data_IF_149314950296
#
_entry.id   IF_149314950296
#
_cell.length_a   1.000
_cell.length_b   1.000
_cell.length_c   1.000
_cell.angle_alpha   90.00
_cell.angle_beta   90.00
_cell.angle_gamma   90.00
#
_symmetry.space_group_name_H-M   'P 1'
#
loop_
_entity.id
_entity.type
_entity.pdbx_description
1 polymer ?
#
# COMPACT_ATOMS: atom_id res chain seq x y z
N UNK A 1 8.20 -55.10 11.81
CA UNK A 1 7.47 -53.90 10.57
C UNK A 1 7.09 -53.09 11.72
N UNK A 2 7.68 -51.99 11.48
CA UNK A 2 7.12 -50.73 11.89
C UNK A 2 6.53 -50.05 10.50
N UNK A 3 5.15 -49.50 10.95
CA UNK A 3 3.78 -49.72 9.70
C UNK A 3 4.64 -48.53 9.40
N UNK A 4 4.51 -47.99 7.84
CA UNK A 4 4.64 -46.93 7.18
C UNK A 4 3.40 -46.16 7.55
N UNK A 5 3.67 -44.60 8.22
CA UNK A 5 2.64 -44.05 8.10
C UNK A 5 1.45 -43.86 6.89
N UNK A 6 0.84 -44.77 6.83
CA UNK A 6 -0.29 -43.80 5.89
C UNK A 6 -0.69 -42.55 5.64
N UNK A 7 0.29 -41.95 4.49
CA UNK A 7 -0.31 -39.96 4.42
C UNK A 7 -1.61 -40.05 4.23
N UNK A 8 -2.45 -40.31 5.44
CA UNK A 8 -4.25 -39.89 5.19
C UNK A 8 -4.09 -38.64 5.31
N UNK A 9 -4.91 -38.24 4.16
CA UNK A 9 -5.47 -37.14 3.08
C UNK A 9 -6.65 -36.33 4.19
N UNK A 10 -6.36 -35.91 5.24
CA UNK A 10 -7.42 -35.46 6.41
C UNK A 10 -7.74 -34.12 5.81
N UNK A 11 -8.79 -33.39 6.20
CA UNK A 11 -8.83 -31.96 5.72
C UNK A 11 -8.37 -31.14 6.52
N UNK A 12 -7.39 -31.35 7.76
CA UNK A 12 -6.91 -30.62 8.25
C UNK A 12 -5.18 -31.14 7.59
N UNK A 13 -4.68 -31.70 7.02
CA UNK A 13 -3.67 -31.82 6.39
C UNK A 13 -3.36 -31.37 5.23
N UNK A 14 -4.17 -31.00 4.74
CA UNK A 14 -4.95 -30.47 3.16
C UNK A 14 -4.71 -28.64 3.50
N UNK A 15 -5.29 -28.15 4.50
CA UNK A 15 -5.11 -27.05 4.95
C UNK A 15 -4.17 -26.49 5.13
N UNK A 16 -3.07 -27.28 6.18
CA UNK A 16 -2.09 -26.97 6.63
C UNK A 16 -1.23 -26.97 5.35
N UNK A 17 -0.93 -27.98 4.71
CA UNK A 17 -0.06 -27.71 2.99
C UNK A 17 0.08 -26.69 2.62
N UNK A 18 -1.66 -26.42 2.08
CA UNK A 18 -1.85 -25.80 1.27
C UNK A 18 -1.30 -24.09 1.58
N UNK A 19 -1.55 -23.79 2.90
CA UNK A 19 -0.30 -22.57 4.04
C UNK A 19 0.64 -22.82 3.46
N UNK A 20 1.64 -23.73 3.67
CA UNK A 20 3.01 -23.81 3.62
C UNK A 20 3.22 -23.35 2.10
N UNK A 21 2.79 -23.96 0.81
CA UNK A 21 2.80 -24.02 0.18
C UNK A 21 2.06 -22.47 -0.39
N UNK A 22 1.20 -21.75 0.08
CA UNK A 22 0.99 -20.47 -0.25
C UNK A 22 1.86 -19.54 0.55
N UNK A 23 2.53 -19.62 1.53
CA UNK A 23 3.29 -18.96 2.04
C UNK A 23 5.32 -19.12 0.94
N UNK A 24 4.90 -19.95 0.93
CA UNK A 24 6.46 -20.29 0.04
C UNK A 24 6.59 -19.84 -1.18
N UNK A 25 5.04 -19.75 -2.10
CA UNK A 25 4.77 -18.89 -2.89
C UNK A 25 4.36 -17.81 -2.96
N UNK A 26 4.12 -17.05 -1.81
CA UNK A 26 4.23 -15.14 -1.69
C UNK A 26 5.49 -15.44 -1.47
N UNK A 27 6.32 -15.55 -0.85
CA UNK A 27 7.58 -15.18 -0.78
C UNK A 27 8.81 -15.49 -2.03
N UNK A 28 8.21 -15.98 -2.65
CA UNK A 28 8.95 -16.43 -4.45
C UNK A 28 8.51 -15.01 -4.82
N UNK A 29 7.38 -14.73 -4.62
CA UNK A 29 6.64 -13.42 -5.27
C UNK A 29 6.48 -12.19 -4.72
N UNK A 30 7.28 -11.84 -3.38
CA UNK A 30 7.62 -10.77 -2.71
C UNK A 30 9.28 -10.40 -3.61
N UNK A 31 9.56 -11.87 -3.66
CA UNK A 31 11.29 -11.46 -4.23
C UNK A 31 11.27 -11.18 -5.61
N UNK A 32 10.22 -11.18 -6.45
CA UNK A 32 9.94 -11.14 -8.06
C UNK A 32 9.66 -9.14 -7.64
N UNK A 33 8.69 -8.82 -6.71
CA UNK A 33 8.30 -7.87 -6.47
C UNK A 33 9.72 -6.77 -6.13
N UNK A 34 10.80 -7.44 -5.43
CA UNK A 34 11.81 -6.95 -4.90
C UNK A 34 12.89 -6.64 -6.28
N UNK A 35 13.13 -7.31 -6.94
CA UNK A 35 13.82 -7.40 -8.11
C UNK A 35 13.26 -6.55 -9.54
N UNK A 36 12.16 -6.31 -9.32
CA UNK A 36 10.94 -5.39 -10.24
C UNK A 36 12.02 -4.29 -9.89
N UNK A 37 11.35 -3.99 -8.57
CA UNK A 37 11.62 -1.88 -8.10
C UNK A 37 13.29 -1.84 -7.81
N UNK A 38 14.07 -3.09 -7.87
CA UNK A 38 15.90 -2.83 -8.17
C UNK A 38 15.78 -2.42 -9.49
N UNK A 39 15.17 -3.26 -10.10
CA UNK A 39 15.71 -2.86 -11.51
C UNK A 39 14.76 -1.38 -12.37
N UNK A 40 13.97 -1.23 -11.48
CA UNK A 40 12.94 0.34 -12.20
C UNK A 40 14.05 1.10 -11.75
N UNK A 41 14.77 1.22 -9.99
CA UNK A 41 15.04 2.08 -9.56
C UNK A 41 16.82 2.57 -10.10
N UNK A 42 17.04 1.84 -11.07
CA UNK A 42 18.22 1.77 -11.90
C UNK A 42 18.11 2.81 -13.17
N UNK A 43 16.77 3.00 -13.69
CA UNK A 43 16.08 3.31 -14.96
C UNK A 43 16.02 4.78 -14.33
N UNK A 44 15.93 5.70 -15.82
CA UNK A 44 15.62 7.36 -15.85
C UNK A 44 14.18 7.29 -14.98
N UNK A 45 13.95 8.38 -14.60
CA UNK A 45 12.96 8.62 -13.99
C UNK A 45 12.09 9.98 -14.67
N UNK A 46 10.54 9.74 -15.50
CA UNK A 46 10.13 10.87 -16.10
C UNK A 46 9.65 11.74 -14.83
N UNK A 47 10.13 11.68 -13.64
CA UNK A 47 9.48 12.71 -12.48
C UNK A 47 7.76 12.88 -12.20
N UNK A 48 7.47 11.46 -13.08
CA UNK A 48 5.51 11.78 -12.79
C UNK A 48 6.03 9.76 -12.91
N UNK A 49 4.95 9.43 -11.64
CA UNK A 49 4.63 7.88 -11.93
C UNK A 49 3.22 7.64 -13.13
N UNK A 50 3.04 6.13 -13.92
CA UNK A 50 2.45 6.18 -14.66
C UNK A 50 1.05 4.98 -14.62
N UNK A 51 0.56 5.22 -15.18
CA UNK A 51 -0.73 3.85 -14.97
C UNK A 51 -0.23 3.35 -15.97
N UNK A 52 -0.80 1.80 -16.29
CA UNK A 52 -0.29 1.02 -17.84
C UNK A 52 -1.14 1.10 -19.08
N UNK A 53 -1.50 2.71 -18.58
CA UNK A 53 -2.09 2.97 -19.69
C UNK A 53 -1.71 3.97 -20.34
N UNK A 54 -0.66 4.48 -19.53
CA UNK A 54 0.42 5.71 -19.98
C UNK A 54 -0.08 7.08 -19.28
N UNK A 55 -1.67 6.80 -18.13
CA UNK A 55 -2.02 8.25 -17.51
C UNK A 55 -1.23 8.51 -16.26
N UNK A 56 -1.00 9.70 -16.59
CA UNK A 56 -0.75 10.26 -14.75
C UNK A 56 -1.34 9.63 -13.23
N UNK A 57 -0.36 9.42 -12.75
CA UNK A 57 -1.33 8.84 -11.66
C UNK A 57 -1.18 10.18 -10.60
N UNK A 58 -1.62 9.64 -9.38
CA UNK A 58 -1.69 10.94 -7.92
C UNK A 58 -0.81 11.03 -7.22
N UNK A 59 0.58 10.03 -7.38
CA UNK A 59 1.90 9.96 -6.69
C UNK A 59 2.42 11.01 -6.32
N UNK A 60 2.59 11.61 -4.83
CA UNK A 60 3.31 13.08 -5.12
C UNK A 60 4.78 12.48 -4.36
N UNK A 61 5.73 13.90 -4.61
CA UNK A 61 7.18 13.25 -3.74
C UNK A 61 6.91 13.76 -2.65
N UNK A 62 7.80 13.03 -1.33
CA UNK A 62 7.26 12.65 0.01
C UNK A 62 8.68 13.03 0.45
N UNK A 63 9.85 13.10 0.03
CA UNK A 63 11.21 13.72 0.12
C UNK A 63 11.64 15.22 0.20
N UNK A 64 10.82 15.91 -0.17
CA UNK A 64 11.07 17.31 -0.35
C UNK A 64 11.54 17.79 -1.74
N UNK A 65 12.25 16.61 -2.54
CA UNK A 65 12.52 16.90 -4.10
C UNK A 65 11.45 17.11 -4.51
N UNK A 66 10.93 18.19 -5.41
CA UNK A 66 10.17 17.72 -6.66
C UNK A 66 10.29 17.04 -7.40
N UNK A 67 9.51 16.75 -8.57
CA UNK A 67 9.68 16.13 -9.67
C UNK A 67 9.59 16.15 -10.74
N UNK A 68 10.47 16.48 -11.32
CA UNK A 68 10.84 16.98 -12.97
C UNK A 68 9.36 17.36 -13.82
N UNK A 69 8.44 15.63 -13.90
CA UNK A 69 7.27 16.28 -14.83
C UNK A 69 6.32 16.66 -14.01
N UNK A 70 6.94 16.84 -12.89
CA UNK A 70 5.01 17.56 -12.01
C UNK A 70 5.64 19.01 -12.17
N UNK A 71 6.76 19.24 -11.64
CA UNK A 71 7.11 21.01 -12.55
C UNK A 71 7.05 21.56 -13.34
N UNK A 72 7.02 20.46 -14.52
CA UNK A 72 6.91 20.55 -16.09
C UNK A 72 5.29 20.76 -16.08
N UNK A 73 4.70 20.35 -15.55
CA UNK A 73 3.28 20.67 -15.15
C UNK A 73 2.40 19.39 -15.82
N UNK A 74 2.70 18.20 -15.47
CA UNK A 74 1.81 17.04 -15.70
C UNK A 74 0.99 16.80 -14.71
N UNK A 75 0.02 16.52 -14.41
CA UNK A 75 -1.11 15.81 -13.50
C UNK A 75 -1.92 14.74 -14.02
N UNK A 76 -2.52 14.63 -12.54
CA UNK A 76 -2.97 13.16 -12.13
C UNK A 76 -4.20 13.42 -13.62
N UNK A 77 -4.09 12.58 -14.52
CA UNK A 77 -5.25 12.20 -15.83
C UNK A 77 -4.62 12.42 -17.21
N UNK A 78 -3.26 13.29 -16.95
CA UNK A 78 -3.01 13.61 -18.38
C UNK A 78 -2.57 12.15 -19.16
N UNK A 79 -2.83 11.65 -20.00
CA UNK A 79 -2.20 10.49 -20.81
C UNK A 79 -1.32 10.92 -22.07
N UNK A 80 0.04 10.35 -21.64
CA UNK A 80 1.68 10.45 -22.44
C UNK A 80 0.87 9.54 -23.45
N UNK A 81 1.19 10.21 -24.94
CA UNK A 81 0.98 9.64 -26.47
C UNK A 81 2.22 9.72 -27.10
N UNK A 82 3.32 10.19 -26.71
CA UNK A 82 4.45 10.11 -27.33
C UNK A 82 5.74 10.45 -26.56
N UNK A 83 6.96 10.05 -26.67
CA UNK A 83 8.40 10.48 -26.13
C UNK A 83 9.28 11.07 -27.19
N UNK A 84 9.90 12.16 -27.61
CA UNK A 84 10.62 12.91 -28.29
C UNK A 84 9.85 12.14 -29.82
N UNK A 85 8.41 12.23 -29.85
CA UNK A 85 8.03 12.44 -31.48
C UNK A 85 7.68 10.69 -31.31
N UNK A 86 8.25 9.92 -30.88
CA UNK A 86 8.59 8.54 -30.90
C UNK A 86 6.76 8.17 -30.39
N UNK A 87 5.73 7.19 -30.85
CA UNK A 87 4.23 7.04 -30.19
C UNK A 87 4.74 5.92 -29.22
N UNK A 88 3.54 6.35 -28.44
CA UNK A 88 3.63 5.16 -27.15
C UNK A 88 3.06 4.04 -27.62
N UNK A 89 1.69 4.45 -28.49
CA UNK A 89 0.91 3.54 -29.38
C UNK A 89 1.26 3.17 -30.64
N UNK A 90 1.24 1.41 -30.43
CA UNK A 90 1.67 0.94 -32.07
C UNK A 90 0.33 1.52 -32.81
N UNK A 91 0.20 2.18 -33.17
CA UNK A 91 -0.70 2.99 -34.84
C UNK A 91 -2.04 2.65 -34.55
N UNK A 92 -2.88 2.30 -33.31
CA UNK A 92 -4.45 2.24 -33.02
C UNK A 92 -5.20 2.94 -32.23
N UNK A 93 -6.15 3.57 -31.84
CA UNK A 93 -6.71 4.23 -30.82
C UNK A 93 -7.42 3.23 -29.40
N UNK A 94 -6.93 1.80 -29.67
CA UNK A 94 -7.69 1.15 -28.68
C UNK A 94 -6.82 -0.33 -28.33
N UNK A 95 -5.43 -0.55 -28.04
CA UNK A 95 -5.39 -1.46 -27.31
C UNK A 95 -4.25 -1.24 -25.94
N UNK A 96 -3.73 -1.97 -25.15
CA UNK A 96 -2.89 -2.13 -23.94
C UNK A 96 -1.78 -3.24 -24.23
N UNK A 97 -0.80 -3.31 -23.57
CA UNK A 97 0.02 -1.82 -22.33
C UNK A 97 1.43 -1.55 -23.45
N UNK A 98 1.15 -0.28 -23.95
CA UNK A 98 2.50 0.73 -23.76
C UNK A 98 3.31 1.12 -23.34
N UNK A 99 3.52 -0.05 -22.43
CA UNK A 99 4.56 0.04 -21.20
C UNK A 99 6.06 -0.50 -21.72
N UNK A 100 5.48 -1.54 -22.65
CA UNK A 100 7.06 -2.19 -22.73
C UNK A 100 7.83 -0.90 -23.55
N UNK A 101 6.57 -0.16 -24.59
CA UNK A 101 7.67 0.41 -25.52
C UNK A 101 8.19 1.82 -24.26
N UNK A 102 7.32 2.22 -23.67
CA UNK A 102 7.77 2.68 -22.90
C UNK A 102 8.84 2.59 -22.21
N UNK A 103 9.15 1.56 -21.62
CA UNK A 103 10.42 1.10 -21.16
C UNK A 103 11.41 0.86 -22.27
N UNK A 104 11.32 0.51 -23.45
CA UNK A 104 11.78 0.65 -24.59
C UNK A 104 12.82 2.01 -25.19
N UNK A 105 11.69 2.80 -25.65
CA UNK A 105 12.11 4.49 -25.90
C UNK A 105 13.05 4.55 -24.39
N UNK A 106 12.51 4.13 -23.08
CA UNK A 106 13.23 5.46 -22.17
C UNK A 106 14.64 4.51 -21.76
N UNK A 107 15.16 3.43 -22.25
CA UNK A 107 16.15 2.74 -22.14
C UNK A 107 17.42 3.60 -22.73
N UNK A 108 16.91 4.26 -23.81
CA UNK A 108 17.77 4.66 -24.60
C UNK A 108 18.30 6.00 -24.07
N UNK A 109 17.65 6.56 -22.97
CA UNK A 109 18.00 7.48 -22.61
C UNK A 109 18.80 7.55 -21.08
N UNK A 110 19.62 8.54 -20.40
CA UNK A 110 19.99 8.89 -19.32
C UNK A 110 19.48 9.59 -18.38
N UNK A 111 19.53 9.52 -17.15
CA UNK A 111 19.53 10.72 -16.22
C UNK A 111 20.22 11.91 -16.77
N UNK A 112 19.22 13.07 -17.10
CA UNK A 112 19.86 14.35 -17.20
C UNK A 112 18.99 14.46 -18.41
N UNK A 113 18.92 13.56 -19.13
CA UNK A 113 18.59 13.61 -20.64
C UNK A 113 17.17 14.67 -20.84
N UNK A 114 17.22 15.43 -21.58
CA UNK A 114 16.09 16.14 -21.92
C UNK A 114 15.04 15.65 -22.42
N UNK A 115 13.78 15.52 -22.99
CA UNK A 115 12.66 14.52 -23.06
C UNK A 115 11.54 15.39 -23.53
N UNK A 116 10.95 15.23 -24.31
CA UNK A 116 9.82 15.97 -24.94
C UNK A 116 8.54 14.90 -25.28
N UNK A 117 7.66 15.18 -24.08
CA UNK A 117 6.47 14.57 -23.92
C UNK A 117 5.38 15.48 -24.85
N UNK A 118 4.60 13.90 -25.57
CA UNK A 118 3.34 14.91 -26.36
C UNK A 118 2.19 13.88 -24.96
N UNK A 119 1.31 14.88 -24.84
CA UNK A 119 0.21 14.42 -23.68
C UNK A 119 -1.18 14.70 -24.18
N UNK A 120 -2.24 14.24 -23.84
CA UNK A 120 -3.96 14.82 -23.51
C UNK A 120 -3.80 15.94 -22.65
N UNK A 121 -4.35 16.83 -22.65
CA UNK A 121 -4.84 17.49 -21.45
C UNK A 121 -6.58 18.09 -21.99
N UNK A 122 -6.92 17.92 -20.84
CA UNK A 122 -8.51 18.11 -20.74
C UNK A 122 -8.22 20.12 -20.25
N UNK A 123 -8.85 20.43 -21.57
CA UNK A 123 -9.08 22.14 -21.31
C UNK A 123 -10.26 22.29 -20.28
N UNK A 124 -11.09 21.63 -20.70
CA UNK A 124 -12.38 21.79 -20.20
C UNK A 124 -12.57 21.58 -18.49
N UNK A 125 -11.41 21.07 -17.54
CA UNK A 125 -11.03 21.08 -16.00
C UNK A 125 -10.12 22.30 -16.20
N UNK A 126 -9.35 22.74 -16.96
CA UNK A 126 -7.99 23.20 -17.11
C UNK A 126 -8.20 24.36 -17.76
N UNK A 127 -8.71 25.16 -17.80
CA UNK A 127 -8.75 26.19 -19.32
C UNK A 127 -7.67 26.71 -19.42
N UNK A 128 -6.64 26.98 -18.84
CA UNK A 128 -4.85 27.66 -19.02
C UNK A 128 -4.06 26.48 -18.89
N UNK A 129 -3.13 26.52 -19.21
CA UNK A 129 -2.17 26.05 -19.41
C UNK A 129 -1.37 26.07 -18.04
N UNK A 130 -1.51 24.66 -17.65
CA UNK A 130 -0.42 24.83 -15.84
C UNK A 130 0.90 25.49 -15.59
N UNK A 131 1.29 25.65 -16.83
CA UNK A 131 2.90 26.06 -16.86
C UNK A 131 3.54 26.61 -18.20
N UNK A 132 4.35 27.49 -18.23
CA UNK A 132 4.45 28.30 -19.43
C UNK A 132 5.61 27.54 -20.39
N UNK A 133 5.64 26.43 -19.54
CA UNK A 133 6.35 25.89 -20.60
C UNK A 133 5.71 24.61 -22.12
N UNK A 134 4.28 24.81 -21.43
CA UNK A 134 3.63 23.38 -21.87
C UNK A 134 2.86 24.30 -23.60
N UNK A 135 2.83 23.85 -24.76
CA UNK A 135 2.64 24.11 -25.39
C UNK A 135 1.48 23.13 -26.32
N UNK A 136 0.09 23.97 -26.08
CA UNK A 136 -0.88 23.14 -26.89
C UNK A 136 -1.59 23.15 -27.87
N UNK A 137 -2.04 22.31 -28.76
CA UNK A 137 -2.68 22.74 -30.28
C UNK A 137 -4.31 23.03 -29.82
N UNK A 138 -4.66 23.32 -30.45
CA UNK A 138 -6.31 23.88 -30.69
C UNK A 138 -7.27 22.37 -29.69
N UNK A 139 -7.96 22.91 -29.21
CA UNK A 139 -8.75 21.91 -28.08
C UNK A 139 -9.57 20.92 -28.73
N UNK A 140 -9.71 19.49 -29.29
CA UNK A 140 -10.75 19.42 -30.00
C UNK A 140 -12.04 18.70 -29.04
N UNK A 141 -13.37 18.92 -28.80
CA UNK A 141 -14.03 18.22 -27.82
C UNK A 141 -13.52 18.35 -26.51
N UNK A 142 -13.17 19.25 -25.98
CA UNK A 142 -12.35 19.79 -24.96
C UNK A 142 -10.75 19.18 -24.14
N UNK A 143 -10.68 18.20 -25.48
CA UNK A 143 -8.97 17.90 -25.17
C UNK A 143 -8.23 18.33 -25.89
N UNK A 144 -7.02 18.78 -25.65
CA UNK A 144 -5.94 19.44 -26.27
C UNK A 144 -4.69 18.74 -26.06
N UNK A 145 -3.98 18.00 -27.30
CA UNK A 145 -2.79 17.67 -27.59
C UNK A 145 -1.89 18.52 -27.08
N UNK A 146 -0.77 18.64 -25.83
CA UNK A 146 0.34 19.26 -25.49
C UNK A 146 1.21 18.76 -25.92
N UNK A 147 2.66 19.67 -25.64
CA UNK A 147 3.76 19.20 -25.66
C UNK A 147 5.09 19.87 -24.42
N UNK A 148 5.02 19.34 -23.52
CA UNK A 148 6.15 19.63 -22.64
C UNK A 148 7.78 18.96 -22.71
N UNK A 149 8.42 20.13 -22.37
CA UNK A 149 10.34 19.62 -22.27
C UNK A 149 11.21 19.85 -21.28
N UNK A 150 11.34 18.55 -20.50
CA UNK A 150 11.84 18.68 -19.03
C UNK A 150 13.17 17.53 -18.68
N UNK A 151 14.00 17.47 -18.47
CA UNK A 151 15.30 17.05 -17.94
C UNK A 151 14.48 15.34 -17.26
N UNK A 152 14.92 13.88 -17.57
CA UNK A 152 14.95 12.69 -16.86
C UNK A 152 15.43 13.04 -15.30
N UNK A 153 15.12 12.09 -14.36
CA UNK A 153 15.49 12.37 -12.93
C UNK A 153 15.90 11.09 -12.37
N UNK A 154 16.91 11.06 -11.52
CA UNK A 154 16.59 9.86 -10.50
C UNK A 154 15.27 9.76 -9.67
N UNK A 155 14.64 8.55 -9.26
CA UNK A 155 13.39 8.63 -7.93
C UNK A 155 14.78 9.40 -6.74
N UNK A 156 14.02 10.37 -6.23
CA UNK A 156 14.59 10.54 -5.01
C UNK A 156 14.64 9.36 -3.82
N UNK A 157 15.75 9.22 -3.07
CA UNK A 157 15.86 8.05 -2.11
C UNK A 157 14.95 8.27 -0.97
N UNK A 158 14.67 9.27 -1.06
CA UNK A 158 13.33 9.56 0.47
C UNK A 158 12.35 8.62 -0.29
N UNK A 159 11.90 9.33 -1.58
CA UNK A 159 10.54 8.75 -2.28
C UNK A 159 10.62 7.08 -2.64
N UNK A 160 11.95 7.00 -2.72
CA UNK A 160 11.77 5.64 -2.79
C UNK A 160 11.75 4.68 -1.79
N UNK A 161 12.50 5.02 -0.58
CA UNK A 161 11.78 4.26 0.77
C UNK A 161 10.67 4.55 1.07
N UNK A 162 9.83 5.68 0.73
CA UNK A 162 8.27 5.96 1.00
C UNK A 162 7.36 5.03 -0.32
N UNK A 163 7.21 4.97 -1.08
CA UNK A 163 6.52 4.30 -2.20
C UNK A 163 6.87 3.02 -2.10
N UNK A 164 8.44 2.14 -2.19
CA UNK A 164 8.82 1.03 -2.02
C UNK A 164 9.08 0.55 -0.87
N UNK A 165 9.70 0.69 -0.50
CA UNK A 165 10.65 0.02 0.88
C UNK A 165 9.79 -0.28 2.17
N UNK A 166 9.36 0.86 2.59
CA UNK A 166 8.50 0.62 3.10
C UNK A 166 6.87 0.00 3.35
N UNK A 167 6.42 0.08 2.50
CA UNK A 167 5.44 -1.07 2.15
C UNK A 167 5.63 -2.45 2.01
N UNK A 168 6.72 -2.62 1.22
CA UNK A 168 7.37 -4.02 1.03
C UNK A 168 8.26 -4.40 2.01
N UNK A 169 8.87 -3.76 2.83
CA UNK A 169 9.10 -4.32 4.72
C UNK A 169 7.87 -4.73 5.17
N UNK A 170 7.20 -4.10 5.31
CA UNK A 170 5.93 -3.95 6.49
C UNK A 170 5.16 -5.48 5.51
N UNK A 171 5.02 -5.80 4.11
CA UNK A 171 4.83 -7.47 3.68
C UNK A 171 5.50 -8.03 3.84
N UNK A 172 6.88 -7.71 3.90
CA UNK A 172 8.13 -9.33 4.73
C UNK A 172 7.39 -9.50 5.98
N UNK A 173 7.64 -8.11 7.01
CA UNK A 173 7.11 -8.52 8.22
C UNK A 173 5.59 -9.15 8.65
N UNK A 174 4.40 -8.99 7.92
CA UNK A 174 3.31 -9.66 8.15
C UNK A 174 3.44 -11.16 7.03
N UNK A 175 4.41 -11.45 6.04
CA UNK A 175 4.51 -12.34 5.97
C UNK A 175 5.13 -13.81 6.65
N UNK A 176 6.30 -13.17 7.49
CA UNK A 176 7.09 -13.72 8.83
C UNK A 176 5.85 -13.84 10.17
N UNK A 177 5.05 -13.33 10.13
CA UNK A 177 4.09 -13.24 11.03
C UNK A 177 2.83 -14.39 10.60
N UNK A 178 3.01 -14.59 9.55
CA UNK A 178 1.96 -15.94 8.90
C UNK A 178 3.04 -16.88 9.09
N UNK A 179 4.08 -17.39 8.44
CA UNK A 179 5.16 -18.34 8.61
C UNK A 179 5.25 -18.65 10.71
N UNK A 180 5.20 -17.77 11.43
CA UNK A 180 5.17 -17.75 12.70
C UNK A 180 3.73 -18.50 12.77
N UNK A 181 2.95 -18.22 12.71
CA UNK A 181 1.45 -18.43 12.69
C UNK A 181 1.23 -20.05 12.27
N UNK A 182 1.31 -20.03 10.94
CA UNK A 182 1.47 -21.40 10.44
C UNK A 182 2.30 -22.20 11.70
N UNK A 183 3.74 -22.40 12.38
CA UNK A 183 4.51 -22.78 12.79
C UNK A 183 3.88 -23.41 14.58
N UNK A 184 3.30 -22.61 14.88
CA UNK A 184 2.37 -22.53 16.31
C UNK A 184 0.84 -22.97 16.34
N UNK A 185 0.27 -22.86 15.11
CA UNK A 185 -1.30 -22.94 14.51
C UNK A 185 -1.48 -23.81 13.34
N UNK A 186 -0.87 -23.62 12.76
CA UNK A 186 -1.30 -24.28 11.52
C UNK A 186 -1.86 -24.93 10.93
N UNK A 187 -1.94 -26.50 12.08
CA UNK A 187 -2.58 -27.71 12.17
C UNK A 187 -4.25 -27.15 12.48
N UNK A 188 -4.33 -25.81 13.14
CA UNK A 188 -5.88 -25.83 13.57
C UNK A 188 -7.19 -25.15 12.56
N UNK A 189 -8.40 -25.88 12.74
CA UNK A 189 -8.98 -25.03 11.59
C UNK A 189 -9.31 -23.33 11.78
N UNK A 190 -9.07 -23.26 12.74
CA UNK A 190 -9.19 -21.71 12.57
C UNK A 190 -8.16 -20.58 12.60
N UNK A 191 -7.25 -21.20 12.43
CA UNK A 191 -5.64 -20.91 12.26
C UNK A 191 -5.76 -20.38 10.67
N UNK A 192 -6.92 -20.95 10.03
CA UNK A 192 -6.48 -20.94 8.37
C UNK A 192 -7.04 -19.84 7.65
N UNK A 193 -8.13 -18.77 8.25
CA UNK A 193 -8.38 -17.70 7.33
C UNK A 193 -7.76 -16.64 7.99
N UNK A 194 -7.40 -15.86 8.92
CA UNK A 194 -6.25 -15.39 10.08
C UNK A 194 -5.17 -15.53 9.05
N UNK A 195 -4.20 -16.41 8.74
CA UNK A 195 -2.80 -17.29 8.18
C UNK A 195 -2.64 -16.52 6.20
N UNK A 196 -4.49 -17.16 5.75
CA UNK A 196 -4.47 -16.65 4.83
C UNK A 196 -4.36 -14.61 4.48
N UNK A 197 -5.69 -14.45 5.35
CA UNK A 197 -5.46 -12.75 5.34
C UNK A 197 -3.92 -12.58 5.39
N UNK A 198 -3.29 -12.70 6.19
CA UNK A 198 -1.62 -12.22 6.05
C UNK A 198 -0.92 -12.73 5.27
N UNK A 199 -1.03 -13.82 4.96
CA UNK A 199 -0.17 -13.76 2.99
C UNK A 199 -0.62 -12.80 2.02
N UNK A 200 -1.79 -12.78 1.85
CA UNK A 200 -2.84 -11.94 1.19
C UNK A 200 -2.48 -10.16 1.21
N UNK A 201 -2.67 -9.88 2.23
CA UNK A 201 -2.00 -8.74 2.94
C UNK A 201 -0.39 -8.61 2.60
N UNK A 202 0.09 -9.19 2.96
CA UNK A 202 1.57 -8.93 2.53
C UNK A 202 2.04 -8.93 0.62
N UNK A 203 1.30 -9.52 0.06
CA UNK A 203 1.45 -9.55 -1.45
C UNK A 203 0.81 -8.81 -1.81
N UNK A 204 -0.12 -7.73 -1.08
CA UNK A 204 -1.05 -7.08 -1.63
C UNK A 204 -0.25 -5.20 -1.12
N UNK A 205 0.99 -5.47 -0.29
CA UNK A 205 1.70 -4.45 0.35
C UNK A 205 3.08 -4.49 -0.33
N UNK A 206 3.09 -5.62 -1.06
CA UNK A 206 4.44 -5.75 -1.75
C UNK A 206 4.54 -5.58 -2.86
N UNK A 207 3.10 -5.52 -3.80
CA UNK A 207 2.93 -5.46 -5.25
C UNK A 207 2.56 -3.92 -5.19
N UNK A 208 2.24 -2.47 -4.55
CA UNK A 208 1.90 -1.50 -5.07
C UNK A 208 2.73 -0.93 -5.42
N UNK A 209 4.29 -1.18 -5.49
CA UNK A 209 4.92 -0.53 -5.99
C UNK A 209 4.84 -0.48 -7.81
N UNK A 210 4.54 -1.82 -8.11
CA UNK A 210 4.90 -2.44 -9.53
C UNK A 210 3.76 -1.81 -10.06
N UNK A 211 2.37 -1.66 -9.68
CA UNK A 211 0.93 -0.94 -9.81
C UNK A 211 1.39 0.51 -10.52
N UNK A 212 2.51 1.12 -10.04
CA UNK A 212 2.43 2.51 -10.18
C UNK A 212 3.67 2.50 -11.06
N UNK A 213 4.51 1.40 -11.75
CA UNK A 213 5.90 1.77 -12.52
C UNK A 213 5.92 0.53 -12.83
N UNK A 214 5.93 -0.87 -12.78
CA UNK A 214 6.70 -1.73 -13.96
C UNK A 214 5.36 -2.79 -14.24
N UNK A 215 3.99 -2.32 -13.47
CA UNK A 215 2.99 -3.16 -14.34
C UNK A 215 3.10 -4.44 -14.85
N UNK A 216 4.25 -5.25 -14.20
CA UNK A 216 4.56 -6.61 -14.47
C UNK A 216 3.43 -7.93 -13.97
N UNK A 217 2.94 -7.57 -12.73
CA UNK A 217 1.92 -8.01 -11.75
C UNK A 217 0.81 -7.45 -11.35
N UNK A 218 0.42 -6.79 -12.12
CA UNK A 218 -0.83 -6.23 -11.80
C UNK A 218 -2.30 -7.19 -11.49
N UNK A 219 -2.33 -8.26 -12.09
CA UNK A 219 -3.77 -9.22 -11.92
C UNK A 219 -3.33 -9.77 -10.31
N UNK A 220 -2.13 -10.04 -9.93
CA UNK A 220 -2.09 -10.63 -8.40
C UNK A 220 -2.29 -9.26 -7.28
N UNK A 221 -1.66 -8.08 -7.72
CA UNK A 221 -2.05 -7.11 -6.92
C UNK A 221 -3.49 -6.91 -6.56
N UNK A 222 -4.28 -7.12 -7.88
CA UNK A 222 -6.15 -6.96 -7.50
C UNK A 222 -6.28 -7.83 -7.12
N UNK A 223 -6.31 -9.22 -6.96
CA UNK A 223 -6.45 -10.49 -6.63
C UNK A 223 -6.29 -10.14 -5.27
N UNK A 224 -5.08 -9.86 -4.97
CA UNK A 224 -4.57 -9.54 -3.50
C UNK A 224 -5.16 -8.72 -2.82
N UNK A 225 -5.10 -7.56 -3.11
CA UNK A 225 -6.17 -6.36 -2.18
C UNK A 225 -7.65 -6.64 -2.12
N UNK A 226 -8.47 -7.30 -3.54
CA UNK A 226 -9.60 -7.39 -3.00
C UNK A 226 -9.64 -8.90 -2.45
N UNK A 227 -8.84 -9.49 -2.02
CA UNK A 227 -8.99 -10.52 -1.18
C UNK A 227 -8.55 -10.33 0.41
N UNK A 228 -7.66 -9.04 0.32
CA UNK A 228 -7.93 -8.51 1.97
C UNK A 228 -8.94 -8.32 2.43
N UNK A 229 -10.06 -7.26 1.47
CA UNK A 229 -11.35 -7.12 1.79
C UNK A 229 -12.17 -8.26 2.07
N UNK A 230 -12.18 -9.26 1.41
CA UNK A 230 -12.84 -10.44 1.17
C UNK A 230 -12.71 -11.27 2.62
N UNK A 231 -11.49 -11.55 2.81
CA UNK A 231 -10.97 -12.20 4.37
C UNK A 231 -11.25 -11.34 5.60
N UNK A 232 -10.98 -10.12 5.75
CA UNK A 232 -11.35 -9.56 6.50
C UNK A 232 -13.04 -9.47 6.80
N UNK A 233 -14.05 -8.99 5.58
CA UNK A 233 -15.24 -9.15 5.96
C UNK A 233 -15.46 -11.14 6.14
N UNK A 234 -15.12 -11.93 5.73
CA UNK A 234 -15.05 -13.28 6.21
C UNK A 234 -14.80 -13.47 7.82
N UNK A 235 -13.72 -12.87 8.22
CA UNK A 235 -13.21 -12.59 9.67
C UNK A 235 -14.69 -11.91 10.57
N UNK A 236 -14.84 -11.04 9.94
CA UNK A 236 -16.31 -10.76 10.80
C UNK A 236 -17.67 -11.14 10.74
N UNK A 237 -17.66 -12.63 10.09
CA UNK A 237 -18.94 -13.29 10.47
C UNK A 237 -18.44 -14.50 11.28
N UNK A 238 -17.01 -14.80 11.53
CA UNK A 238 -16.50 -16.11 12.00
C UNK A 238 -15.69 -16.36 13.23
N UNK A 239 -14.93 -14.51 13.87
CA UNK A 239 -14.12 -14.73 14.34
C UNK A 239 -14.62 -13.60 15.18
N UNK A 240 -14.26 -13.45 16.84
CA UNK A 240 -13.96 -14.42 17.74
C UNK A 240 -14.76 -15.72 17.82
N UNK A 241 -15.61 -16.10 17.66
CA UNK A 241 -16.85 -17.20 17.31
C UNK A 241 -17.91 -16.93 16.17
N UNK A 242 -18.00 -18.19 15.84
CA UNK A 242 -19.36 -17.67 14.38
C UNK A 242 -20.46 -16.78 15.00
N UNK A 243 -20.90 -16.62 13.58
CA UNK A 243 -21.87 -15.48 14.10
C UNK A 243 -23.20 -16.90 14.11
N UNK A 244 -24.28 -16.81 14.78
CA UNK A 244 -25.79 -17.71 14.45
C UNK A 244 -26.14 -17.79 13.72
N UNK A 245 -26.21 -16.81 12.28
CA UNK A 245 -26.61 -17.16 11.47
C UNK A 245 -25.51 -18.17 10.10
N UNK A 246 -24.10 -18.16 10.61
CA UNK A 246 -23.27 -19.06 10.19
C UNK A 246 -23.28 -20.30 10.77
N UNK A 247 -23.97 -20.74 11.65
CA UNK A 247 -24.78 -21.80 12.22
C UNK A 247 -26.11 -22.33 11.31
N UNK A 248 -26.48 -21.63 11.30
CA UNK A 248 -28.21 -22.16 10.48
C UNK A 248 -27.71 -22.25 9.12
N UNK A 249 -26.84 -21.37 8.38
CA UNK A 249 -26.62 -21.39 7.22
C UNK A 249 -25.05 -21.29 7.18
N UNK A 250 -24.48 -22.61 7.20
CA UNK A 250 -22.71 -23.17 6.99
C UNK A 250 -22.51 -22.42 5.78
N UNK A 251 -23.06 -21.76 4.66
CA UNK A 251 -22.63 -21.25 3.36
C UNK A 251 -22.16 -20.20 2.86
N UNK A 252 -22.86 -19.41 4.03
CA UNK A 252 -22.95 -17.81 4.06
C UNK A 252 -21.42 -17.20 4.36
N UNK A 253 -20.65 -18.07 4.72
CA UNK A 253 -19.13 -17.81 5.31
C UNK A 253 -18.18 -17.42 3.82
N UNK A 254 -18.93 -18.11 2.64
CA UNK A 254 -18.24 -18.30 0.84
C UNK A 254 -18.86 -17.14 0.36
N UNK A 255 -20.12 -16.39 0.97
CA UNK A 255 -20.60 -14.97 0.17
C UNK A 255 -19.41 -14.35 0.37
N UNK A 256 -18.58 -13.90 0.88
CA UNK A 256 -17.58 -13.02 1.04
C UNK A 256 -16.47 -13.31 -0.42
N UNK A 257 -16.09 -14.94 -0.32
CA UNK A 257 -15.41 -15.27 -1.10
C UNK A 257 -15.83 -15.21 -2.54
N UNK A 258 -17.04 -15.77 -3.16
CA UNK A 258 -17.85 -15.59 -4.02
C UNK A 258 -17.89 -14.13 -4.69
N UNK A 259 -18.43 -12.92 -3.91
CA UNK A 259 -17.96 -11.86 -4.49
C UNK A 259 -16.80 -11.05 -4.88
N UNK A 260 -15.81 -11.84 -4.56
CA UNK A 260 -14.15 -11.37 -4.40
C UNK A 260 -13.57 -11.85 -5.83
N UNK A 261 -13.91 -13.47 -5.95
CA UNK A 261 -13.37 -13.79 -7.63
C UNK A 261 -14.25 -13.05 -8.61
N UNK A 262 -15.52 -12.72 -8.27
CA UNK A 262 -16.23 -11.82 -9.67
C UNK A 262 -15.56 -10.44 -9.36
N UNK A 263 -15.57 -9.40 -8.49
CA UNK A 263 -14.67 -8.65 -8.14
C UNK A 263 -13.21 -8.39 -8.88
N UNK A 264 -12.66 -9.80 -8.65
CA UNK A 264 -11.22 -9.75 -8.96
C UNK A 264 -11.57 -9.65 -10.96
N UNK A 265 -12.35 -11.20 -11.48
CA UNK A 265 -12.63 -10.38 -12.85
C UNK A 265 -13.24 -9.79 -13.45
N UNK A 266 -13.41 -8.73 -13.09
CA UNK A 266 -13.91 -7.28 -13.56
C UNK A 266 -12.79 -6.57 -12.92
N UNK A 267 -11.82 -6.29 -12.27
CA UNK A 267 -10.68 -6.07 -11.90
C UNK A 267 -9.65 -6.04 -13.21
N UNK A 268 -9.38 -7.22 -13.32
CA UNK A 268 -8.58 -7.75 -14.26
C UNK A 268 -8.65 -7.50 -15.68
N UNK A 269 -10.35 -7.62 -15.72
CA UNK A 269 -10.88 -7.36 -17.17
C UNK A 269 -11.12 -5.60 -17.46
N UNK A 270 -10.82 -4.71 -16.62
CA UNK A 270 -10.95 -3.38 -16.21
C UNK A 270 -9.16 -3.25 -17.61
N UNK A 271 -8.35 -3.89 -16.92
CA UNK A 271 -7.16 -3.77 -17.55
C UNK A 271 -6.77 -3.79 -19.13
N UNK A 272 -7.68 -4.52 -19.63
CA UNK A 272 -7.43 -4.67 -21.25
C UNK A 272 -8.86 -3.89 -22.13
N UNK A 273 -9.60 -2.88 -21.21
CA UNK A 273 -10.59 -1.93 -22.08
C UNK A 273 -10.23 -0.71 -21.89
N UNK A 274 -10.15 0.08 -22.90
CA UNK A 274 -9.89 1.82 -22.93
C UNK A 274 -10.72 2.70 -21.84
N UNK A 275 -9.84 3.07 -20.91
CA UNK A 275 -10.59 4.07 -20.19
C UNK A 275 -11.92 4.89 -20.16
N UNK A 276 -11.97 5.22 -21.27
CA UNK A 276 -13.36 6.00 -21.90
C UNK A 276 -14.85 5.74 -21.31
N UNK A 277 -14.71 4.49 -21.35
CA UNK A 277 -16.11 3.27 -21.26
C UNK A 277 -16.14 2.51 -20.19
N UNK A 278 -14.98 2.99 -19.36
CA UNK A 278 -15.08 1.86 -18.01
C UNK A 278 -15.82 2.19 -16.68
N UNK A 279 -17.06 2.49 -16.38
CA UNK A 279 -17.75 2.40 -15.01
C UNK A 279 -16.59 2.72 -14.08
N UNK A 280 -16.15 1.73 -13.44
CA UNK A 280 -14.48 1.50 -12.29
C UNK A 280 -13.39 1.00 -12.83
N UNK A 281 -12.36 1.69 -12.65
CA UNK A 281 -11.34 0.94 -12.61
C UNK A 281 -10.93 0.14 -11.71
N UNK A 282 -9.79 -0.65 -12.14
CA UNK A 282 -9.49 -1.82 -11.18
C UNK A 282 -8.53 -1.62 -10.17
N UNK A 283 -8.40 -0.71 -10.18
CA UNK A 283 -7.37 0.16 -8.55
C UNK A 283 -8.54 0.83 -7.78
N UNK A 284 -9.49 1.35 -8.34
CA UNK A 284 -10.77 1.48 -7.46
C UNK A 284 -11.43 0.56 -6.96
N UNK A 285 -12.15 -0.54 -7.74
CA UNK A 285 -12.06 -2.01 -7.18
C UNK A 285 -11.66 -2.63 -5.83
N UNK A 286 -10.06 -2.70 -6.57
CA UNK A 286 -9.45 -3.09 -5.32
C UNK A 286 -9.22 -2.37 -3.78
N UNK A 287 -8.80 -0.82 -4.32
CA UNK A 287 -9.34 0.36 -2.88
C UNK A 287 -10.44 0.06 -2.58
N UNK A 288 -11.44 0.01 -2.71
CA UNK A 288 -12.92 -0.05 -2.21
C UNK A 288 -13.21 -1.10 -1.94
N UNK A 289 -12.85 -2.02 -2.02
CA UNK A 289 -12.93 -3.76 -1.57
C UNK A 289 -12.34 -4.21 -0.05
N UNK A 290 -11.03 -3.17 0.06
CA UNK A 290 -10.04 -3.15 0.85
C UNK A 290 -10.50 -2.90 2.15
N UNK A 291 -11.25 -1.39 2.11
CA UNK A 291 -12.27 -0.54 3.01
C UNK A 291 -13.01 -0.96 3.04
N UNK A 292 -13.85 -1.44 2.30
CA UNK A 292 -15.19 -2.12 2.43
C UNK A 292 -15.26 -3.24 3.37
N UNK A 293 -14.55 -4.27 3.39
CA UNK A 293 -14.12 -5.22 4.12
C UNK A 293 -13.54 -4.74 5.83
N UNK A 294 -12.42 -3.92 5.66
CA UNK A 294 -11.86 -3.71 7.15
C UNK A 294 -13.33 -3.16 7.79
N UNK A 295 -14.17 -1.90 7.04
CA UNK A 295 -15.30 -1.63 7.84
C UNK A 295 -16.23 -2.83 8.36
N UNK A 296 -16.63 -3.56 7.37
CA UNK A 296 -17.47 -4.64 7.49
C UNK A 296 -17.14 -5.58 8.73
N UNK A 297 -15.50 -5.59 9.14
CA UNK A 297 -14.77 -6.63 10.19
C UNK A 297 -15.21 -5.83 11.65
N UNK A 298 -14.64 -4.43 11.41
CA UNK A 298 -14.96 -3.39 12.03
C UNK A 298 -16.32 -3.35 12.73
N UNK A 299 -17.36 -3.51 11.78
CA UNK A 299 -18.40 -3.32 12.17
C UNK A 299 -19.12 -4.44 13.09
N UNK A 300 -18.92 -5.39 12.35
CA UNK A 300 -19.23 -6.76 13.02
C UNK A 300 -18.68 -6.81 14.47
N UNK A 301 -17.30 -6.46 15.00
CA UNK A 301 -16.79 -6.61 16.23
C UNK A 301 -17.81 -5.78 17.02
N UNK A 302 -17.93 -4.47 16.44
CA UNK A 302 -18.27 -3.33 17.19
C UNK A 302 -19.81 -3.90 17.89
N UNK A 303 -20.35 -4.01 17.15
CA UNK A 303 -22.12 -3.79 16.79
C UNK A 303 -22.71 -5.60 17.35
N UNK A 304 -22.03 -6.72 17.05
CA UNK A 304 -22.36 -8.12 17.26
C UNK A 304 -21.31 -8.53 17.86
N UNK A 305 -19.93 -8.93 18.16
CA UNK A 305 -19.45 -10.18 18.33
C UNK A 305 -19.00 -9.31 19.93
N UNK A 306 -18.53 -7.79 20.02
CA UNK A 306 -18.28 -7.36 21.15
C UNK A 306 -18.93 -7.66 22.42
N UNK A 307 -20.94 -7.00 21.76
CA UNK A 307 -21.59 -7.31 22.69
C UNK A 307 -22.39 -8.46 23.19
N UNK A 308 -22.29 -9.44 21.70
CA UNK A 308 -22.39 -10.83 21.71
C UNK A 308 -21.88 -11.93 23.15
N UNK A 309 -20.48 -11.51 22.88
CA UNK A 309 -19.39 -12.16 24.08
C UNK A 309 -19.77 -12.87 25.16
N UNK A 310 -19.43 -14.63 24.85
CA UNK A 310 -19.87 -15.08 26.21
C UNK A 310 -19.15 -15.21 27.30
N UNK A 311 -17.72 -15.13 26.73
CA UNK A 311 -16.56 -15.23 27.78
C UNK A 311 -16.17 -14.11 27.81
N UNK A 312 -15.00 -13.65 29.06
CA UNK A 312 -14.23 -12.38 28.67
C UNK A 312 -12.82 -12.36 28.24
N UNK A 313 -12.55 -13.80 27.63
CA UNK A 313 -11.84 -13.79 26.69
C UNK A 313 -11.68 -13.75 25.18
N UNK A 314 -13.56 -14.12 24.25
CA UNK A 314 -13.86 -14.10 23.48
C UNK A 314 -13.97 -12.10 23.56
N UNK A 315 -13.89 -11.86 24.20
CA UNK A 315 -14.50 -10.18 24.51
C UNK A 315 -13.14 -9.53 24.37
N UNK A 316 -12.04 -10.60 24.66
CA UNK A 316 -11.01 -9.46 24.85
C UNK A 316 -10.28 -10.06 23.33
N UNK A 317 -10.95 -10.84 22.83
CA UNK A 317 -10.13 -10.96 21.58
C UNK A 317 -10.52 -10.38 20.74
N UNK A 318 -12.17 -10.04 20.71
CA UNK A 318 -13.00 -8.97 20.10
C UNK A 318 -12.27 -7.53 20.19
N UNK A 319 -12.06 -7.39 21.18
CA UNK A 319 -11.60 -5.73 21.43
C UNK A 319 -10.38 -5.54 20.92
N UNK A 320 -9.57 -6.25 20.93
CA UNK A 320 -7.89 -6.09 20.92
C UNK A 320 -7.66 -6.13 19.17
N UNK A 321 -8.70 -6.94 18.14
CA UNK A 321 -8.80 -7.17 16.51
C UNK A 321 -9.19 -5.65 16.59
N UNK A 322 -10.65 -5.23 17.58
CA UNK A 322 -10.89 -3.94 16.74
C UNK A 322 -10.15 -2.55 17.11
N UNK A 323 -9.11 -2.18 18.44
CA UNK A 323 -8.16 -1.70 18.54
C UNK A 323 -7.72 -1.77 17.33
N UNK A 324 -6.87 -2.64 16.85
CA UNK A 324 -5.51 -2.85 15.52
C UNK A 324 -6.35 -2.42 14.32
N UNK A 325 -7.54 -2.77 13.90
CA UNK A 325 -8.40 -2.42 12.90
C UNK A 325 -8.63 -1.05 12.71
N UNK A 326 -9.14 -0.31 14.22
CA UNK A 326 -9.10 0.87 14.00
C UNK A 326 -7.74 1.45 13.82
N UNK A 327 -7.15 1.23 14.38
CA UNK A 327 -5.26 2.14 14.23
C UNK A 327 -4.87 2.01 12.60
N UNK A 328 -5.57 0.48 12.18
CA UNK A 328 -5.22 0.86 10.83
C UNK A 328 -5.89 1.72 9.46
N UNK A 329 -6.95 2.03 10.57
CA UNK A 329 -8.22 3.32 9.41
C UNK A 329 -7.61 4.29 9.60
N UNK A 330 -6.56 4.93 10.62
CA UNK A 330 -6.26 5.97 10.94
C UNK A 330 -5.67 6.96 8.94
N UNK A 331 -4.76 6.34 8.53
CA UNK A 331 -4.24 7.09 7.49
C UNK A 331 -5.30 7.48 6.25
N UNK A 332 -6.14 6.00 6.25
CA UNK A 332 -7.97 6.18 5.32
C UNK A 332 -8.63 7.14 5.59
N UNK A 333 -9.03 6.94 6.55
CA UNK A 333 -9.85 8.22 7.87
C UNK A 333 -9.18 9.51 6.96
N UNK A 334 -8.03 9.97 7.54
CA UNK A 334 -7.34 11.30 7.45
C UNK A 334 -7.37 11.78 6.00
N UNK A 335 -7.07 10.96 5.09
CA UNK A 335 -6.99 10.75 3.59
C UNK A 335 -8.46 11.09 3.39
N UNK A 336 -9.48 10.86 3.79
CA UNK A 336 -11.18 11.09 3.70
C UNK A 336 -11.35 12.38 4.11
N UNK A 337 -11.07 12.87 5.62
CA UNK A 337 -11.42 14.26 5.93
C UNK A 337 -10.56 15.21 5.05
N UNK A 338 -8.69 15.19 4.94
CA UNK A 338 -8.29 15.96 3.64
C UNK A 338 -9.57 16.13 2.38
N UNK A 339 -9.66 15.26 2.02
CA UNK A 339 -10.28 15.33 1.04
C UNK A 339 -12.05 16.30 0.95
N UNK A 340 -12.85 16.03 1.82
CA UNK A 340 -14.25 16.39 2.13
C UNK A 340 -14.03 18.31 2.80
N UNK A 341 -12.57 18.36 3.65
CA UNK A 341 -12.43 19.33 4.19
C UNK A 341 -11.64 20.53 3.17
N UNK A 342 -11.12 20.52 2.40
CA UNK A 342 -10.31 20.86 1.30
C UNK A 342 -10.54 20.81 0.40
N UNK A 343 -11.48 21.67 -0.51
CA UNK A 343 -12.13 21.28 -1.82
C UNK A 343 -10.98 22.11 -2.38
N UNK A 344 -10.25 22.51 -2.44
CA UNK A 344 -8.75 22.83 -3.41
C UNK A 344 -7.63 22.11 -3.43
N UNK A 345 -7.71 21.47 -4.86
CA UNK A 345 -6.82 20.31 -5.56
C UNK A 345 -5.37 20.83 -5.49
N UNK A 346 -5.47 21.89 -4.90
CA UNK A 346 -4.05 22.70 -4.88
C UNK A 346 -3.09 22.24 -3.23
N UNK A 347 -4.74 22.20 -2.27
CA UNK A 347 -4.19 22.29 -0.39
C UNK A 347 -4.48 20.95 0.33
N UNK A 348 -4.29 20.26 -0.12
CA UNK A 348 -4.79 18.84 1.09
C UNK A 348 -3.53 19.08 2.13
N UNK A 349 -3.89 19.33 3.42
CA UNK A 349 -3.47 19.63 4.30
C UNK A 349 -2.02 18.00 4.49
N UNK A 350 -2.53 16.52 4.31
CA UNK A 350 -1.45 15.57 4.00
C UNK A 350 -2.02 14.88 2.94
N UNK A 351 -1.34 15.06 1.58
CA UNK A 351 -1.38 14.22 0.55
C UNK A 351 -1.11 12.64 1.13
N UNK A 352 -1.66 11.98 1.58
CA UNK A 352 -1.94 10.58 1.64
C UNK A 352 -1.86 10.03 1.01
N UNK A 353 -0.58 9.48 0.40
CA UNK A 353 -0.72 7.76 -0.69
C UNK A 353 -0.81 7.22 -0.37
N UNK A 354 -1.34 6.05 -1.00
CA UNK A 354 -2.14 4.86 -0.79
C UNK A 354 -1.20 4.10 -0.46
N UNK A 355 0.41 4.13 -0.67
CA UNK A 355 1.52 3.45 -0.29
C UNK A 355 2.23 4.24 1.23
N UNK A 356 1.98 5.28 1.55
CA UNK A 356 2.07 5.89 3.06
C UNK A 356 1.33 4.90 3.60
N UNK A 357 -0.64 4.58 3.01
CA UNK A 357 -1.23 3.94 4.48
C UNK A 357 -0.81 2.22 4.86
N UNK A 358 -0.46 1.74 3.32
CA UNK A 358 -0.07 0.25 3.68
C UNK A 358 0.36 -0.28 5.32
N UNK A 359 1.52 0.80 5.53
CA UNK A 359 2.48 -0.18 6.82
C UNK A 359 1.37 0.00 8.25
N UNK A 360 0.88 0.85 8.34
CA UNK A 360 -0.94 0.88 8.96
C UNK A 360 -1.50 -0.31 9.25
N UNK A 361 -1.60 -1.23 7.84
CA UNK A 361 -2.49 -2.86 8.48
C UNK A 361 -1.60 -3.51 8.89
N UNK A 362 -0.40 -3.54 9.23
CA UNK A 362 0.15 -4.78 10.12
C UNK A 362 -0.27 -4.56 11.36
N UNK A 363 -0.58 -2.78 11.83
CA UNK A 363 -1.21 -3.03 12.83
C UNK A 363 -2.74 -4.34 13.44
N UNK A 364 -3.59 -4.28 12.22
CA UNK A 364 -4.74 -5.01 12.35
C UNK A 364 -4.38 -6.82 12.32
N UNK A 365 -2.74 -7.25 12.04
CA UNK A 365 -2.08 -8.07 11.60
C UNK A 365 -1.70 -8.68 13.10
N UNK A 366 -0.41 -7.64 13.29
CA UNK A 366 -0.33 -8.05 14.82
C UNK A 366 -1.45 -7.89 16.02
N UNK A 367 -2.71 -7.30 15.94
CA UNK A 367 -3.57 -7.43 16.92
C UNK A 367 -4.25 -9.27 16.67
N UNK A 368 -4.52 -9.12 15.17
CA UNK A 368 -5.57 -10.60 14.73
C UNK A 368 -4.63 -11.76 15.29
N UNK A 369 -3.22 -11.92 15.09
CA UNK A 369 -1.99 -13.05 15.37
C UNK A 369 -2.13 -12.92 17.33
N UNK A 370 -2.09 -12.02 17.25
CA UNK A 370 -1.97 -11.85 19.31
C UNK A 370 -3.87 -12.68 19.89
N UNK A 371 -4.32 -12.13 19.11
CA UNK A 371 -5.98 -12.60 19.49
C UNK A 371 -5.92 -13.86 18.89
N UNK A 372 -5.44 -14.35 17.82
CA UNK A 372 -5.99 -15.83 18.00
C UNK A 372 -4.90 -16.89 18.49
N UNK A 373 -3.32 -16.03 18.77
CA UNK A 373 -2.29 -16.91 19.63
C UNK A 373 -2.92 -16.77 21.62
N UNK A 374 -3.72 -16.19 21.89
CA UNK A 374 -3.86 -15.92 23.13
C UNK A 374 -4.23 -17.21 23.88
N UNK A 375 -4.69 -18.21 23.54
CA UNK A 375 -4.73 -19.57 24.21
C UNK A 375 -3.46 -20.16 24.57
N UNK A 376 -2.91 -19.91 25.62
CA UNK A 376 -2.33 -20.77 26.40
C UNK A 376 -0.80 -20.94 26.11
N UNK A 377 -0.10 -20.27 25.23
CA UNK A 377 1.31 -20.03 25.33
C UNK A 377 2.41 -18.98 25.90
N UNK A 378 1.34 -17.77 25.94
CA UNK A 378 2.32 -16.26 26.58
C UNK A 378 1.81 -15.61 27.71
N UNK A 379 2.63 -15.98 28.88
CA UNK A 379 2.56 -14.79 29.86
C UNK A 379 2.52 -13.48 29.39
N UNK A 380 1.07 -13.30 29.53
CA UNK A 380 0.40 -12.35 28.54
C UNK A 380 0.68 -10.52 29.42
N UNK A 381 0.77 -11.14 30.86
CA UNK A 381 0.97 -10.15 31.66
C UNK A 381 2.16 -9.17 31.45
N UNK A 382 3.51 -10.33 31.20
CA UNK A 382 4.84 -9.96 31.51
C UNK A 382 5.53 -9.30 30.55
N UNK A 383 4.22 -9.46 29.11
CA UNK A 383 5.02 -8.91 27.79
C UNK A 383 4.63 -7.74 27.45
N UNK A 384 3.03 -7.67 27.88
CA UNK A 384 2.45 -6.44 27.95
C UNK A 384 2.72 -5.37 28.91
N UNK A 385 2.91 -6.00 30.10
CA UNK A 385 3.80 -4.44 31.08
C UNK A 385 5.14 -3.77 30.05
N UNK A 386 5.97 -5.21 29.80
CA UNK A 386 7.44 -4.26 29.53
C UNK A 386 6.74 -4.18 27.77
N UNK A 387 5.89 -4.38 27.10
CA UNK A 387 5.56 -3.79 25.58
C UNK A 387 4.92 -2.50 25.77
N UNK A 388 4.23 -2.49 26.85
CA UNK A 388 3.87 -0.74 27.32
C UNK A 388 4.83 0.23 28.09
N UNK A 389 5.84 -0.36 28.53
CA UNK A 389 7.01 0.55 29.25
C UNK A 389 7.92 0.85 28.34
N UNK A 390 8.05 -0.43 27.19
CA UNK A 390 9.01 0.03 25.83
C UNK A 390 8.09 1.02 24.96
N UNK A 391 7.21 0.87 24.63
CA UNK A 391 6.35 1.89 23.63
C UNK A 391 6.19 3.44 24.31
N UNK A 392 5.44 3.25 25.91
CA UNK A 392 5.97 4.87 26.29
C UNK A 392 7.15 4.98 26.39
N UNK A 393 7.83 4.74 26.40
CA UNK A 393 10.01 5.14 26.79
C UNK A 393 10.02 5.45 25.04
N UNK A 394 9.55 4.94 24.12
CA UNK A 394 10.01 4.98 23.03
C UNK A 394 9.11 6.03 22.22
N UNK A 395 7.91 6.25 22.42
CA UNK A 395 6.77 7.46 22.32
C UNK A 395 7.91 8.82 22.62
N UNK A 396 8.24 8.69 24.18
CA UNK A 396 8.68 9.96 25.18
C UNK A 396 9.88 9.78 23.80
N UNK A 397 10.40 9.30 23.88
CA UNK A 397 12.04 9.10 22.92
C UNK A 397 11.79 9.98 21.89
N UNK A 398 11.21 9.19 20.99
CA UNK A 398 10.42 9.79 19.33
C UNK A 398 10.32 11.32 20.13
N UNK A 399 9.22 11.75 20.75
CA UNK A 399 8.69 13.16 20.88
C UNK A 399 9.72 13.94 21.79
N UNK A 400 10.58 13.42 22.48
CA UNK A 400 11.66 14.26 23.09
C UNK A 400 12.12 15.11 22.51
N UNK A 401 13.00 13.52 21.73
CA UNK A 401 14.09 13.96 20.16
C UNK A 401 13.46 15.05 19.15
N UNK A 402 11.94 14.85 18.95
CA UNK A 402 11.69 15.51 18.03
C UNK A 402 11.38 16.94 18.11
N UNK A 403 11.25 17.56 19.55
CA UNK A 403 10.55 18.68 19.95
C UNK A 403 12.25 19.16 20.25
N UNK A 404 13.37 18.47 20.70
CA UNK A 404 14.78 19.01 20.26
C UNK A 404 15.10 19.37 18.97
N UNK A 405 15.04 18.43 17.91
CA UNK A 405 15.26 19.12 16.81
C UNK A 405 14.31 19.96 15.96
N UNK A 406 13.07 19.98 16.35
CA UNK A 406 12.47 21.55 16.19
C UNK A 406 12.89 22.42 17.37
N UNK A 407 13.04 22.19 18.19
CA UNK A 407 14.06 23.38 18.87
C UNK A 407 15.35 24.01 18.54
N UNK A 408 16.01 23.37 18.31
CA UNK A 408 17.37 23.37 17.21
C UNK A 408 17.56 24.14 16.16
N UNK A 409 16.20 23.14 15.35
CA UNK A 409 16.28 24.09 13.83
C UNK A 409 15.94 25.05 14.41
N UNK A 410 14.82 25.77 15.20
CA UNK A 410 13.97 27.32 15.46
C UNK A 410 15.84 28.19 15.44
N UNK A 411 16.48 27.20 16.29
CA UNK A 411 17.55 28.59 16.90
C UNK A 411 18.26 28.20 16.10
N UNK A 412 18.99 27.64 14.90
CA UNK A 412 19.87 27.22 13.44
C UNK A 412 19.41 28.44 12.73
N UNK A 413 18.22 28.30 12.59
CA UNK A 413 17.71 29.70 11.35
C UNK A 413 18.71 31.24 11.53
N UNK A 414 18.34 31.30 12.62
CA UNK A 414 19.00 32.68 13.37
C UNK A 414 20.34 32.75 13.19
N UNK A 415 21.06 31.80 13.67
CA UNK A 415 22.39 32.27 13.60
C UNK A 415 23.35 31.92 12.38
N UNK A 416 22.73 30.80 10.96
CA UNK A 416 23.30 31.13 10.10
C UNK A 416 22.15 30.12 8.70
N UNK A 417 21.76 31.22 8.18
CA UNK A 417 20.53 30.78 7.25
C UNK A 417 21.16 29.96 6.13
N UNK A 418 22.16 29.52 5.46
CA UNK A 418 22.73 29.58 4.13
C UNK A 418 23.83 28.19 4.41
N UNK A 419 23.97 27.94 5.25
CA UNK A 419 25.31 27.04 5.39
C UNK A 419 25.00 25.61 6.28
N UNK A 420 24.55 24.23 5.30
CA UNK A 420 24.02 23.31 5.20
C UNK A 420 25.07 22.57 6.26
N UNK A 421 26.41 22.98 6.28
CA UNK A 421 27.56 22.12 7.21
C UNK A 421 27.29 22.51 8.58
N UNK A 422 26.85 23.86 8.47
CA UNK A 422 26.75 24.34 10.48
C UNK A 422 25.41 23.68 10.74
N UNK A 423 24.15 23.18 10.13
CA UNK A 423 23.28 22.98 10.66
C UNK A 423 23.67 21.35 10.62
N UNK A 424 24.10 21.19 9.88
CA UNK A 424 24.03 19.36 10.50
C UNK A 424 25.39 19.20 11.54
N UNK A 425 26.47 19.72 11.63
CA UNK A 425 27.42 20.05 12.93
C UNK A 425 26.51 20.42 14.61
N UNK A 426 25.58 21.49 14.09
CA UNK A 426 25.06 21.56 15.54
C UNK A 426 23.94 21.29 15.45
N UNK A 427 23.18 20.07 14.74
CA UNK A 427 22.05 18.62 14.92
C UNK A 427 23.03 17.70 15.71
N UNK A 428 23.86 17.62 14.94
CA UNK A 428 24.90 16.36 15.35
C UNK A 428 25.21 16.37 16.83
N UNK A 429 26.13 17.71 17.36
CA UNK A 429 26.50 18.13 18.22
C UNK A 429 25.30 17.84 19.42
N UNK A 430 24.58 18.09 19.43
CA UNK A 430 23.33 18.54 20.00
C UNK A 430 22.60 16.80 20.35
N UNK A 431 22.41 16.33 19.26
CA UNK A 431 22.24 14.20 19.28
C UNK A 431 23.20 13.90 20.08
N UNK A 432 24.55 13.54 19.93
CA UNK A 432 25.56 13.30 21.03
C UNK A 432 25.30 13.89 22.27
N UNK A 433 25.34 14.55 22.40
CA UNK A 433 25.15 15.81 24.01
C UNK A 433 24.43 14.74 24.45
N UNK A 434 23.18 14.32 23.85
CA UNK A 434 21.94 13.92 24.42
C UNK A 434 22.12 12.03 24.50
N UNK A 435 22.65 11.61 23.90
CA UNK A 435 22.76 10.25 23.80
C UNK A 435 23.31 9.81 25.43
N UNK A 436 22.13 8.95 26.28
CA UNK A 436 22.22 8.99 27.41
C UNK A 436 23.24 8.43 27.79
N UNK A 437 24.38 8.15 28.30
CA UNK A 437 25.81 7.38 28.93
C UNK A 437 24.88 6.19 29.86
N UNK A 438 25.25 5.23 28.94
CA UNK A 438 24.68 3.89 29.67
C UNK A 438 25.86 3.71 30.61
N UNK A 439 25.71 4.14 32.29
CA UNK A 439 26.31 3.98 33.29
C UNK A 439 25.13 2.26 33.74
#
# INVERSE_FOLDING_TARGET
MKAMPTNDLSPQNIRFTALIIATLVAGALLINYFLLGMDWRSRPFLGVTLNQNMIVNSAQPNSGVSWTGREAGLRPGDRILAINGEPLANSAPDLPPNTRRYDTILGDYEIGDTVTITFTYDTTRFPTPRSDGIICEAATAGMAVCNVSFPLMALPNGDFVALFIAPFASGVVVLLIAAGMIYFRGQEAYAFTPIALFITVSLFMGGIFDVGTTHRLIPLWFISGIFVGVLMATLGLIFPTPMPIVYRLPWIKYIPTAIGVVLSAIAIFSTNVTQNNVLLTGNQVTGASTVMGTAILAACLLFYQRPAASTKTERDQANVVLVGVLLSMIPAILWLIGRTLLTSDQNVLAPFSIEAAMPFLVTSIISLAYAVMQYRMVDTDRIISQSISYTILLVALAAGYGLMVLGGSLFAIEIAPDNPIVIIIIIFFISVLFVPVRT
#
